data_IF_753146857580
#
_entry.id   IF_753146857580
#
_cell.length_a   1.000
_cell.length_b   1.000
_cell.length_c   1.000
_cell.angle_alpha   90.00
_cell.angle_beta   90.00
_cell.angle_gamma   90.00
#
_symmetry.space_group_name_H-M   'P 1'
#
loop_
_entity.id
_entity.type
_entity.pdbx_description
1 polymer ?
#
# COMPACT_ATOMS: atom_id res chain seq x y z
N UNK A 1 7.10 -44.96 -42.32
CA UNK A 1 6.88 -43.44 -41.98
C UNK A 1 5.39 -43.23 -41.12
N UNK A 2 4.94 -43.76 -40.24
CA UNK A 2 3.33 -43.93 -39.33
C UNK A 2 4.12 -43.04 -38.22
N UNK A 3 5.13 -43.37 -37.63
CA UNK A 3 5.45 -42.42 -36.21
C UNK A 3 5.74 -41.18 -36.65
N UNK A 4 6.55 -40.78 -37.57
CA UNK A 4 7.07 -39.12 -37.77
C UNK A 4 5.79 -38.38 -38.00
N UNK A 5 4.75 -38.88 -38.87
CA UNK A 5 3.20 -38.12 -38.78
C UNK A 5 2.59 -38.42 -37.62
N UNK A 6 2.46 -39.10 -36.36
CA UNK A 6 1.80 -38.99 -35.17
C UNK A 6 2.60 -37.91 -34.06
N UNK A 7 4.26 -37.92 -34.56
CA UNK A 7 5.09 -36.79 -33.96
C UNK A 7 4.80 -35.05 -34.50
N UNK A 8 4.45 -34.82 -35.31
CA UNK A 8 4.52 -33.77 -36.31
C UNK A 8 3.12 -33.21 -35.61
N UNK A 9 2.30 -34.22 -35.39
CA UNK A 9 0.74 -33.80 -35.16
C UNK A 9 0.73 -32.91 -33.70
N UNK A 10 1.57 -34.65 -32.79
CA UNK A 10 1.78 -33.82 -31.44
C UNK A 10 2.45 -32.61 -31.10
N UNK A 11 3.27 -32.26 -32.02
CA UNK A 11 3.90 -30.82 -32.01
C UNK A 11 3.45 -29.74 -32.09
N UNK A 12 2.99 -29.94 -33.19
CA UNK A 12 1.55 -28.79 -34.05
C UNK A 12 0.43 -28.59 -32.93
N UNK A 13 0.07 -29.76 -32.37
CA UNK A 13 -1.06 -29.59 -30.94
C UNK A 13 -0.62 -28.90 -29.52
N UNK A 14 0.54 -28.98 -29.81
CA UNK A 14 2.08 -28.39 -28.57
C UNK A 14 1.83 -26.98 -28.32
N UNK A 15 2.15 -26.52 -30.06
CA UNK A 15 1.86 -25.21 -30.34
C UNK A 15 1.11 -24.38 -30.11
N UNK A 16 0.07 -25.16 -30.95
CA UNK A 16 -1.52 -24.19 -30.84
C UNK A 16 -2.04 -24.39 -29.36
N UNK A 17 -1.44 -25.15 -28.45
CA UNK A 17 -2.11 -24.90 -26.70
C UNK A 17 -1.01 -23.64 -26.55
N UNK A 18 0.11 -23.57 -26.83
CA UNK A 18 1.11 -22.55 -26.25
C UNK A 18 0.97 -21.70 -27.48
N UNK A 19 0.31 -21.21 -27.92
CA UNK A 19 -0.31 -19.93 -28.54
C UNK A 19 -1.36 -19.54 -27.90
N UNK A 20 -2.38 -20.58 -27.83
CA UNK A 20 -3.75 -20.53 -26.93
C UNK A 20 -3.49 -19.06 -25.43
N UNK A 21 -2.84 -20.08 -24.82
CA UNK A 21 -2.26 -19.49 -23.58
C UNK A 21 -1.84 -18.01 -23.49
N UNK A 22 -0.70 -17.94 -24.22
CA UNK A 22 -0.20 -17.15 -25.13
C UNK A 22 -1.31 -15.83 -25.37
N UNK A 23 -2.23 -15.97 -26.00
CA UNK A 23 -3.30 -14.90 -26.41
C UNK A 23 -3.99 -14.61 -25.39
N UNK A 24 -4.47 -15.99 -24.34
CA UNK A 24 -5.68 -15.50 -23.44
C UNK A 24 -4.63 -15.16 -22.08
N UNK A 25 -3.45 -15.30 -21.97
CA UNK A 25 -2.90 -14.10 -20.47
C UNK A 25 -2.48 -12.89 -20.70
N UNK A 26 -2.65 -12.39 -22.37
CA UNK A 26 -2.61 -11.43 -22.41
C UNK A 26 -4.43 -10.18 -21.85
N UNK A 27 -5.14 -11.09 -21.86
CA UNK A 27 -6.52 -10.34 -21.34
C UNK A 27 -6.59 -9.54 -19.88
N UNK A 28 -5.64 -10.12 -19.18
CA UNK A 28 -5.49 -9.63 -17.86
C UNK A 28 -4.46 -8.55 -17.26
N UNK A 29 -3.67 -8.22 -18.00
CA UNK A 29 -3.01 -7.10 -18.11
C UNK A 29 -2.88 -5.62 -18.29
N UNK A 30 -3.90 -4.81 -17.70
CA UNK A 30 -3.86 -3.64 -17.85
C UNK A 30 -2.00 -3.08 -17.53
N UNK A 31 -1.64 -2.66 -19.29
CA UNK A 31 -0.61 -2.26 -19.20
C UNK A 31 -0.41 -0.55 -19.06
N UNK A 32 -1.77 0.17 -19.53
CA UNK A 32 -1.95 1.10 -18.92
C UNK A 32 -2.34 1.73 -17.39
N UNK A 33 -1.76 1.15 -16.29
CA UNK A 33 -2.09 1.56 -15.23
C UNK A 33 -1.95 3.02 -14.85
N UNK A 34 -2.76 3.54 -14.42
CA UNK A 34 -2.83 4.69 -14.02
C UNK A 34 -1.76 5.16 -13.04
N UNK A 35 -0.83 6.28 -13.44
CA UNK A 35 -0.23 6.36 -12.17
C UNK A 35 -0.20 6.06 -10.69
N UNK A 36 0.35 6.03 -10.06
CA UNK A 36 -0.30 5.33 -8.25
C UNK A 36 -1.64 4.45 -8.01
N UNK A 37 -1.57 3.48 -9.11
CA UNK A 37 -2.55 2.45 -8.51
C UNK A 37 -1.81 1.98 -7.76
N UNK A 38 -2.32 0.40 -6.97
CA UNK A 38 -2.10 0.17 -6.12
C UNK A 38 -0.83 -1.43 -6.62
N UNK A 39 -0.52 -1.33 -8.00
CA UNK A 39 -0.19 -2.20 -8.63
C UNK A 39 1.48 -1.42 -9.60
N UNK A 40 1.40 -0.37 -9.40
CA UNK A 40 2.41 0.24 -9.85
C UNK A 40 4.02 0.65 -8.89
N UNK A 41 4.27 -0.46 -9.15
CA UNK A 41 5.17 -0.68 -8.18
C UNK A 41 6.99 -0.45 -9.17
N UNK A 42 7.06 1.82 -9.17
CA UNK A 42 8.45 1.95 -9.48
C UNK A 42 9.05 2.03 -7.77
N UNK A 43 10.01 1.16 -7.97
CA UNK A 43 10.59 1.17 -6.48
C UNK A 43 11.32 2.28 -6.39
N UNK A 44 11.65 3.32 -7.27
CA UNK A 44 12.16 4.77 -7.54
C UNK A 44 11.69 5.55 -6.95
N UNK A 45 10.50 5.95 -6.50
CA UNK A 45 9.32 7.12 -6.05
C UNK A 45 10.18 7.44 -4.26
N UNK A 46 10.94 8.73 -3.91
CA UNK A 46 11.32 8.75 -2.93
C UNK A 46 10.18 8.95 -1.44
N UNK A 47 10.55 7.59 -0.96
CA UNK A 47 9.25 7.91 0.50
C UNK A 47 9.52 9.29 1.41
N UNK A 48 8.95 9.96 1.30
CA UNK A 48 8.64 11.15 1.90
C UNK A 48 8.05 11.71 3.41
N UNK A 49 8.55 12.16 4.35
CA UNK A 49 7.42 11.98 5.52
C UNK A 49 6.47 12.69 5.03
N UNK A 50 5.49 12.09 6.16
CA UNK A 50 3.74 12.69 6.03
C UNK A 50 3.90 13.86 6.41
N UNK A 51 2.62 15.02 5.93
CA UNK A 51 2.83 15.91 6.26
C UNK A 51 2.32 16.83 7.36
N UNK A 52 2.93 17.74 7.79
CA UNK A 52 2.91 18.18 9.05
C UNK A 52 1.78 18.96 9.51
N UNK A 53 0.55 19.02 10.32
CA UNK A 53 -0.36 19.45 10.85
C UNK A 53 -0.21 19.86 12.19
N UNK A 54 -0.96 20.95 12.81
CA UNK A 54 -1.31 21.71 13.96
C UNK A 54 0.26 21.60 14.62
N UNK A 55 0.07 20.96 15.64
CA UNK A 55 1.39 19.94 16.45
C UNK A 55 2.32 18.77 16.48
N UNK A 56 2.15 18.35 14.90
CA UNK A 56 2.60 17.39 15.32
C UNK A 56 2.55 16.88 13.93
N UNK A 57 2.40 15.21 13.12
CA UNK A 57 2.26 15.12 11.90
C UNK A 57 0.90 14.29 11.65
N UNK A 58 0.68 14.32 9.78
CA UNK A 58 -0.27 13.36 9.78
C UNK A 58 -0.02 11.84 9.71
N UNK A 59 -1.05 10.93 10.81
CA UNK A 59 -1.18 9.82 10.20
C UNK A 59 -2.01 8.84 9.72
N UNK A 60 -2.91 9.47 9.42
CA UNK A 60 -4.07 9.26 8.05
C UNK A 60 -4.90 9.86 8.08
N UNK A 61 -5.65 9.88 7.18
CA UNK A 61 -6.98 11.05 6.78
C UNK A 61 -7.77 11.41 8.09
N UNK A 62 -7.67 13.01 8.40
CA UNK A 62 -8.61 12.99 9.44
C UNK A 62 -7.97 13.14 10.54
N UNK A 63 -6.36 12.41 10.50
CA UNK A 63 -5.72 11.78 11.90
C UNK A 63 -4.48 12.83 12.10
N UNK A 64 -3.98 13.74 13.31
CA UNK A 64 -3.44 14.62 13.58
C UNK A 64 -2.26 14.27 15.17
N UNK A 65 -1.42 13.72 15.33
CA UNK A 65 -0.50 13.18 16.50
C UNK A 65 0.73 14.06 16.73
N UNK A 66 0.80 14.22 17.60
CA UNK A 66 2.51 14.65 18.25
C UNK A 66 2.41 14.61 19.88
N UNK A 67 3.34 15.34 20.36
CA UNK A 67 3.33 14.62 21.88
C UNK A 67 2.73 14.94 22.46
N UNK A 68 1.84 15.88 22.15
CA UNK A 68 0.83 16.58 23.45
C UNK A 68 -0.22 15.39 23.39
N UNK A 69 -0.24 14.33 22.39
CA UNK A 69 -1.55 13.29 21.97
C UNK A 69 -1.99 13.60 20.37
N UNK A 70 -3.02 13.03 20.07
CA UNK A 70 -3.81 12.73 18.90
C UNK A 70 -5.71 13.44 18.74
N UNK A 71 -5.55 14.12 17.91
CA UNK A 71 -6.88 14.71 17.55
C UNK A 71 -7.04 13.70 16.10
N UNK A 72 -8.44 13.59 16.15
CA UNK A 72 -9.61 13.32 14.57
C UNK A 72 -10.35 14.11 14.90
N UNK A 73 -10.81 14.24 13.24
CA UNK A 73 -11.56 14.44 12.85
C UNK A 73 -12.04 16.69 13.25
N UNK A 74 -11.21 17.34 13.67
CA UNK A 74 -10.76 18.44 14.40
C UNK A 74 -10.47 18.86 12.63
N UNK A 75 -10.61 20.46 12.71
CA UNK A 75 -10.58 21.19 11.61
C UNK A 75 -9.09 20.77 11.46
N UNK A 76 -7.94 21.06 11.96
CA UNK A 76 -6.37 20.51 11.66
C UNK A 76 -6.11 18.98 11.62
N UNK A 77 -7.00 18.43 12.05
CA UNK A 77 -6.54 16.68 11.63
C UNK A 77 -7.34 16.85 10.31
N UNK A 78 -8.54 17.14 9.92
CA UNK A 78 -8.95 17.37 8.33
C UNK A 78 -7.88 17.89 6.93
N UNK A 79 -7.22 18.55 7.37
CA UNK A 79 -5.44 18.64 6.40
C UNK A 79 -5.56 17.84 5.81
N UNK A 80 -5.28 16.66 6.91
CA UNK A 80 -4.29 15.39 6.55
C UNK A 80 -4.94 14.56 5.50
N UNK A 81 -6.22 15.03 4.89
CA UNK A 81 -6.89 14.34 3.85
C UNK A 81 -6.12 15.07 2.93
N UNK A 82 -5.32 15.98 2.00
CA UNK A 82 -4.91 16.45 1.21
C UNK A 82 -3.56 15.58 0.63
N UNK A 83 -2.80 14.42 1.91
CA UNK A 83 -2.27 13.49 1.90
C UNK A 83 -2.76 13.16 0.93
N UNK A 84 -4.00 12.52 0.56
CA UNK A 84 -4.63 11.66 -0.16
C UNK A 84 -4.20 12.21 -1.81
N UNK A 85 -3.98 13.28 -2.12
CA UNK A 85 -3.81 13.88 -3.30
C UNK A 85 -2.46 13.86 -3.91
N UNK A 86 -1.35 13.51 -3.00
CA UNK A 86 -0.22 13.25 -3.16
C UNK A 86 0.20 11.66 -4.22
N UNK A 87 0.85 12.13 -5.14
CA UNK A 87 1.50 10.82 -5.34
C UNK A 87 2.24 10.02 -5.22
N UNK A 88 3.20 11.06 -4.45
CA UNK A 88 4.07 10.03 -3.68
C UNK A 88 3.77 9.69 -2.33
N UNK A 89 4.64 8.24 -1.82
CA UNK A 89 3.66 8.12 -0.64
C UNK A 89 4.47 8.14 0.72
N UNK A 90 3.99 8.75 1.59
CA UNK A 90 4.14 9.61 2.70
C UNK A 90 4.67 8.12 3.96
N UNK A 91 5.20 8.14 4.84
CA UNK A 91 5.70 7.49 5.94
C UNK A 91 5.42 8.54 6.94
N UNK A 92 4.65 7.74 8.28
CA UNK A 92 4.72 8.49 9.19
C UNK A 92 6.21 8.24 9.94
N UNK A 93 6.46 9.01 10.70
CA UNK A 93 8.09 9.12 11.85
C UNK A 93 7.51 8.67 12.51
N UNK A 94 8.30 7.54 12.98
CA UNK A 94 7.86 7.32 14.67
C UNK A 94 7.99 5.46 14.58
N UNK A 95 8.56 4.86 15.65
CA UNK A 95 8.80 3.65 16.26
C UNK A 95 7.82 3.19 16.26
N UNK A 96 8.03 1.60 15.36
CA UNK A 96 6.87 0.54 15.00
C UNK A 96 5.69 -0.04 16.52
N UNK A 97 5.01 -0.11 16.55
CA UNK A 97 4.25 -0.55 17.29
C UNK A 97 3.13 -1.44 16.73
N UNK A 98 2.63 -2.60 17.28
CA UNK A 98 1.64 -3.42 17.15
C UNK A 98 0.10 -3.40 17.58
N UNK A 99 -0.72 -2.91 16.77
CA UNK A 99 -2.28 -2.97 17.64
C UNK A 99 -2.24 -4.74 17.66
N UNK A 100 -3.10 -5.01 18.46
CA UNK A 100 -3.50 -6.16 19.19
C UNK A 100 -4.81 -6.34 18.65
N UNK A 101 -5.62 -6.07 16.97
CA UNK A 101 -6.36 -5.80 16.22
C UNK A 101 -6.32 -6.65 14.94
N UNK A 102 -7.53 -7.85 14.97
CA UNK A 102 -7.08 -8.93 13.41
C UNK A 102 -7.22 -7.82 12.35
N UNK A 103 -6.48 -7.29 11.66
CA UNK A 103 -6.18 -7.01 10.24
C UNK A 103 -5.27 -5.55 10.01
N UNK A 104 -4.68 -5.00 11.45
CA UNK A 104 -4.04 -3.58 11.59
C UNK A 104 -2.87 -3.75 12.31
N UNK A 105 -1.85 -4.92 12.04
CA UNK A 105 -0.93 -5.15 12.71
C UNK A 105 0.35 -4.28 12.71
N UNK A 106 0.43 -3.36 11.82
CA UNK A 106 1.90 -2.23 11.70
C UNK A 106 0.86 -0.49 11.75
N UNK A 107 1.07 -0.22 12.94
CA UNK A 107 1.06 1.05 13.67
C UNK A 107 2.33 2.09 13.67
N UNK A 108 2.35 2.93 14.24
CA UNK A 108 3.43 3.73 14.92
C UNK A 108 3.45 4.50 16.30
N UNK A 109 4.43 4.33 17.11
CA UNK A 109 4.14 5.38 17.98
C UNK A 109 4.44 6.73 17.64
N UNK A 110 3.30 7.34 17.98
CA UNK A 110 3.14 9.14 17.71
C UNK A 110 3.16 10.14 19.01
N UNK A 111 2.93 9.58 20.09
CA UNK A 111 2.71 9.88 21.33
C UNK A 111 3.19 9.62 22.14
N UNK A 112 3.80 9.28 23.83
CA UNK A 112 4.07 8.80 24.90
C UNK A 112 2.43 8.02 24.66
N UNK A 113 2.68 6.63 24.76
CA UNK A 113 2.21 5.73 25.29
C UNK A 113 0.73 5.58 24.02
N UNK A 114 1.28 6.17 22.87
CA UNK A 114 0.19 6.23 21.61
C UNK A 114 0.74 5.67 20.56
N UNK A 115 -0.05 4.24 20.15
CA UNK A 115 0.47 3.67 18.75
C UNK A 115 -0.89 3.91 18.27
N UNK A 116 -0.75 4.64 16.48
CA UNK A 116 -1.92 4.54 15.71
C UNK A 116 -1.45 3.99 14.65
N UNK A 117 -2.54 3.69 13.33
CA UNK A 117 -2.48 3.80 12.08
C UNK A 117 -3.64 4.48 11.61
N UNK A 118 -3.40 4.35 10.11
CA UNK A 118 -4.03 5.25 9.70
C UNK A 118 -5.94 5.48 9.57
N UNK A 119 -6.53 4.92 10.49
CA UNK A 119 -7.64 4.63 10.75
C UNK A 119 -8.00 4.86 12.23
N UNK A 120 -7.13 4.48 12.95
CA UNK A 120 -7.55 4.27 14.41
C UNK A 120 -6.61 3.97 15.82
N UNK A 121 -6.25 5.13 16.43
CA UNK A 121 -5.18 5.03 17.63
C UNK A 121 -5.89 4.44 19.11
N UNK A 122 -4.34 3.40 19.72
CA UNK A 122 -4.82 2.97 20.56
C UNK A 122 -3.76 3.36 21.74
N UNK A 123 -3.78 2.97 23.21
CA UNK A 123 -2.62 3.56 24.13
C UNK A 123 -2.27 2.07 23.94
N UNK A 124 -0.81 2.37 24.18
CA UNK A 124 0.07 0.85 23.92
C UNK A 124 1.42 1.10 24.86
N UNK A 125 1.25 0.49 25.32
CA UNK A 125 2.63 0.56 26.64
C UNK A 125 4.26 0.71 25.67
N UNK A 126 4.42 -0.06 24.35
CA UNK A 126 5.48 -0.28 24.08
C UNK A 126 6.23 1.39 23.29
N UNK A 127 4.81 2.15 23.63
CA UNK A 127 5.20 3.23 23.23
C UNK A 127 5.54 4.54 24.17
N UNK A 128 5.69 3.87 25.45
CA UNK A 128 5.83 4.75 26.69
C UNK A 128 7.20 5.25 26.75
#
# INVERSE_FOLDING_TARGET
MTRSAMQMGRLTLVLCLLLLLLLTTQACFIRNCPRGGKRDVDERHPIKACMYCSFGQCVGPHICCGAGGCEMGTAEANRCSEEDGDPIPCQVIGNHCALNNPGNIHGHCVANGICCVDDTCTTHSGCL
#
